data_IF_619657217295
#
_entry.id   IF_619657217295
#
_cell.length_a   1.000
_cell.length_b   1.000
_cell.length_c   1.000
_cell.angle_alpha   90.00
_cell.angle_beta   90.00
_cell.angle_gamma   90.00
#
_symmetry.space_group_name_H-M   'P 1'
#
loop_
_entity.id
_entity.type
_entity.pdbx_description
1 polymer ?
#
# COMPACT_ATOMS: atom_id res chain seq x y z
N UNK A 1 -60.89 -33.25 28.03
CA UNK A 1 -61.28 -32.34 26.71
C UNK A 1 -60.00 -31.33 26.87
N UNK A 2 -59.49 -30.81 26.20
CA UNK A 2 -58.67 -29.69 26.45
C UNK A 2 -58.97 -27.94 26.11
N UNK A 3 -58.46 -27.54 26.56
CA UNK A 3 -57.57 -25.92 26.28
C UNK A 3 -56.67 -25.39 27.06
N UNK A 4 -55.70 -25.55 27.24
CA UNK A 4 -54.64 -24.81 27.51
C UNK A 4 -53.95 -23.76 26.50
N UNK A 5 -54.47 -22.01 26.99
CA UNK A 5 -54.27 -21.53 26.15
C UNK A 5 -52.86 -20.86 26.24
N UNK A 6 -51.85 -21.38 25.69
CA UNK A 6 -50.39 -20.93 25.52
C UNK A 6 -50.72 -19.86 24.54
N UNK A 7 -50.67 -18.58 25.19
CA UNK A 7 -50.23 -17.28 23.96
C UNK A 7 -49.01 -17.28 23.72
N UNK A 8 -48.86 -17.77 22.35
CA UNK A 8 -47.77 -17.76 21.16
C UNK A 8 -47.37 -16.02 21.16
N UNK A 9 -46.29 -16.21 21.53
CA UNK A 9 -45.50 -14.52 21.27
C UNK A 9 -45.17 -15.26 19.78
N UNK A 10 -45.37 -14.49 18.77
CA UNK A 10 -45.49 -14.57 17.44
C UNK A 10 -44.01 -13.35 17.58
N UNK A 11 -42.95 -13.77 17.07
CA UNK A 11 -41.38 -13.48 16.84
C UNK A 11 -41.53 -13.22 15.90
N UNK A 12 -42.00 -11.69 15.81
CA UNK A 12 -42.19 -10.76 13.99
C UNK A 12 -40.61 -10.97 14.08
N UNK A 13 -40.24 -12.04 12.88
CA UNK A 13 -38.75 -11.59 12.28
C UNK A 13 -39.10 -10.22 11.39
N UNK A 14 -38.86 -9.23 12.28
CA UNK A 14 -38.09 -7.70 11.35
C UNK A 14 -36.82 -8.47 10.82
N UNK A 15 -37.36 -8.57 9.54
CA UNK A 15 -36.47 -8.73 8.06
C UNK A 15 -35.81 -7.38 8.45
N UNK A 16 -34.77 -7.19 9.08
CA UNK A 16 -33.47 -6.12 8.46
C UNK A 16 -33.57 -5.44 7.55
N UNK A 17 -34.10 -4.35 7.21
CA UNK A 17 -33.85 -4.18 5.28
C UNK A 17 -32.06 -4.55 5.59
N UNK A 18 -31.61 -5.53 4.20
CA UNK A 18 -30.17 -5.66 3.82
C UNK A 18 -30.15 -4.12 3.33
N UNK A 19 -29.90 -3.50 4.01
CA UNK A 19 -29.14 -1.70 2.99
C UNK A 19 -27.89 -2.72 2.27
N UNK A 20 -28.45 -2.64 1.07
CA UNK A 20 -27.50 -2.84 0.21
C UNK A 20 -26.20 -1.32 0.34
N UNK A 21 -25.53 -1.73 0.48
CA UNK A 21 -24.48 -0.77 0.85
C UNK A 21 -24.22 -0.57 -0.55
N UNK A 22 -24.59 0.57 -1.27
CA UNK A 22 -23.89 0.82 -2.50
C UNK A 22 -22.31 0.54 -2.48
N UNK A 23 -22.27 -0.37 -3.71
CA UNK A 23 -20.72 -1.03 -3.94
C UNK A 23 -19.67 0.09 -4.32
N UNK A 24 -18.85 0.32 -3.00
CA UNK A 24 -18.40 1.53 -2.69
C UNK A 24 -16.98 1.12 -3.57
N UNK A 25 -16.84 1.52 -4.99
CA UNK A 25 -15.82 1.20 -5.87
C UNK A 25 -14.86 2.43 -6.08
N UNK A 26 -13.77 2.76 -5.59
CA UNK A 26 -12.58 3.55 -6.07
C UNK A 26 -11.86 3.08 -7.19
N UNK A 27 -12.14 3.84 -8.29
CA UNK A 27 -12.25 3.56 -10.20
C UNK A 27 -10.45 3.97 -10.26
N UNK A 28 -9.82 3.18 -10.88
CA UNK A 28 -8.43 3.94 -11.15
C UNK A 28 -7.98 5.42 -11.68
N UNK A 29 -7.15 6.00 -11.10
CA UNK A 29 -7.03 7.45 -11.65
C UNK A 29 -6.74 7.57 -13.09
N UNK A 30 -6.62 8.59 -13.62
CA UNK A 30 -6.41 8.77 -15.01
C UNK A 30 -4.61 9.01 -15.39
N UNK A 31 -3.76 8.84 -16.11
CA UNK A 31 -2.64 9.13 -16.31
C UNK A 31 -2.23 10.76 -15.77
N UNK A 32 -3.45 11.83 -16.38
CA UNK A 32 -3.63 13.53 -16.36
C UNK A 32 -3.77 13.81 -14.65
N UNK A 33 -4.04 13.19 -14.29
CA UNK A 33 -4.37 12.85 -12.92
C UNK A 33 -3.60 12.78 -11.56
N UNK A 34 -2.88 11.80 -12.16
CA UNK A 34 -1.42 11.35 -11.30
C UNK A 34 -0.14 12.36 -11.83
N UNK A 35 -0.13 12.02 -13.33
CA UNK A 35 1.06 13.32 -13.54
C UNK A 35 0.83 14.68 -12.60
N UNK A 36 -0.32 15.60 -12.68
CA UNK A 36 -0.95 16.51 -12.19
C UNK A 36 -0.38 16.43 -11.00
N UNK A 37 -0.54 15.37 -10.19
CA UNK A 37 -0.31 15.83 -8.64
C UNK A 37 1.06 15.58 -8.10
N UNK A 38 1.64 14.42 -9.07
CA UNK A 38 3.11 14.32 -9.06
C UNK A 38 3.52 15.35 -8.98
N UNK A 39 3.75 16.43 -10.17
CA UNK A 39 4.15 17.47 -10.77
C UNK A 39 4.35 18.63 -9.71
N UNK A 40 3.28 18.56 -9.17
CA UNK A 40 2.70 19.39 -7.50
C UNK A 40 3.45 18.90 -6.61
N UNK A 41 3.45 17.77 -6.09
CA UNK A 41 4.76 17.27 -4.61
C UNK A 41 6.12 17.66 -5.67
N UNK A 42 6.63 17.16 -6.58
CA UNK A 42 8.16 17.57 -6.69
C UNK A 42 8.43 18.86 -7.11
N UNK A 43 7.63 19.73 -7.35
CA UNK A 43 8.11 21.03 -7.07
C UNK A 43 7.95 21.55 -5.67
N UNK A 44 6.91 20.85 -4.33
CA UNK A 44 7.49 21.49 -3.18
C UNK A 44 8.31 20.88 -2.85
N UNK A 45 8.95 19.66 -3.03
CA UNK A 45 9.89 18.84 -2.50
C UNK A 45 11.32 19.48 -2.07
N UNK A 46 11.49 19.86 -1.02
CA UNK A 46 13.10 20.48 -0.90
C UNK A 46 14.07 18.87 -0.69
N UNK A 47 14.95 19.05 -1.56
CA UNK A 47 16.16 18.05 -1.05
C UNK A 47 16.88 18.04 -0.25
N UNK A 48 17.23 19.21 0.04
CA UNK A 48 18.13 19.92 0.82
C UNK A 48 17.55 19.61 2.32
N UNK A 49 16.03 18.95 2.54
CA UNK A 49 16.05 19.03 4.06
C UNK A 49 15.09 17.34 3.80
N UNK A 50 15.79 16.66 4.72
CA UNK A 50 15.37 14.96 4.98
C UNK A 50 14.15 15.05 5.26
N UNK A 51 12.48 15.13 4.16
CA UNK A 51 11.72 15.27 4.39
C UNK A 51 10.81 14.40 3.33
N UNK A 52 9.55 13.77 3.91
CA UNK A 52 8.92 12.87 3.13
C UNK A 52 7.33 13.13 3.26
N UNK A 53 6.52 12.33 2.32
CA UNK A 53 5.07 12.19 2.37
C UNK A 53 4.60 11.55 3.13
N UNK A 54 3.84 12.10 4.08
CA UNK A 54 3.18 10.87 5.20
C UNK A 54 2.08 10.29 4.36
N UNK A 55 1.69 9.29 4.54
CA UNK A 55 0.47 8.46 3.80
C UNK A 55 -0.83 9.52 4.14
N UNK A 56 -1.05 10.43 4.83
CA UNK A 56 -2.31 11.56 4.85
C UNK A 56 -1.94 12.69 3.52
N UNK A 57 -0.24 12.50 3.01
CA UNK A 57 -0.50 13.79 1.70
C UNK A 57 0.15 14.61 2.23
N UNK A 58 0.60 14.81 4.08
CA UNK A 58 1.45 15.62 4.73
C UNK A 58 2.89 15.82 4.23
N UNK A 59 3.71 16.36 4.64
CA UNK A 59 5.47 17.34 4.52
C UNK A 59 5.37 16.65 6.21
N UNK A 60 6.39 15.72 6.12
CA UNK A 60 7.03 15.71 7.45
C UNK A 60 8.70 15.12 7.59
N UNK A 61 9.36 16.07 8.61
CA UNK A 61 10.54 15.69 8.54
C UNK A 61 11.29 14.30 9.24
N UNK A 62 12.63 13.99 9.43
CA UNK A 62 13.12 13.05 10.37
C UNK A 62 12.27 11.70 10.17
N UNK A 63 12.42 11.07 8.88
CA UNK A 63 12.06 9.49 8.98
C UNK A 63 12.44 8.38 9.38
N UNK A 64 11.22 7.56 10.46
CA UNK A 64 12.00 6.86 11.46
C UNK A 64 11.69 5.22 10.70
N UNK A 65 10.89 5.15 10.19
CA UNK A 65 10.43 3.52 9.01
C UNK A 65 11.23 4.09 7.84
N UNK A 66 11.15 2.33 7.53
CA UNK A 66 12.15 2.27 6.45
C UNK A 66 11.35 2.88 4.73
N UNK A 67 9.72 2.49 5.16
CA UNK A 67 8.81 3.15 4.28
C UNK A 67 9.32 5.14 4.02
N UNK A 68 9.27 5.57 5.75
CA UNK A 68 9.23 6.89 5.17
C UNK A 68 10.78 7.30 4.36
N UNK A 69 12.12 6.80 5.01
CA UNK A 69 13.36 6.71 3.95
C UNK A 69 13.10 6.53 2.17
N UNK A 70 12.17 5.55 2.23
CA UNK A 70 12.32 5.10 0.71
C UNK A 70 11.28 6.23 0.07
N UNK A 71 10.69 6.38 0.58
CA UNK A 71 9.49 7.93 0.21
C UNK A 71 10.03 9.21 -0.03
N UNK A 72 11.22 9.29 1.01
CA UNK A 72 12.46 10.72 0.60
C UNK A 72 13.19 10.64 -0.46
N UNK A 73 13.76 8.97 -0.60
CA UNK A 73 14.38 8.86 -1.82
C UNK A 73 14.06 8.41 -3.36
N UNK A 74 12.49 8.03 -3.21
CA UNK A 74 11.77 8.38 -4.11
C UNK A 74 11.44 9.82 -4.77
N UNK A 75 11.11 10.40 -3.75
CA UNK A 75 11.28 12.04 -4.36
C UNK A 75 12.15 12.51 -4.68
N UNK A 76 13.31 12.67 -4.09
CA UNK A 76 14.85 13.15 -4.57
C UNK A 76 15.06 12.08 -6.14
N UNK A 77 14.82 11.04 -5.94
CA UNK A 77 15.15 10.60 -7.45
C UNK A 77 14.48 11.22 -8.39
N UNK A 78 12.95 11.42 -8.27
CA UNK A 78 12.16 11.98 -9.05
C UNK A 78 12.24 13.56 -9.21
N UNK A 79 12.94 14.06 -8.43
CA UNK A 79 12.92 16.01 -8.16
C UNK A 79 14.54 15.60 -9.22
N UNK A 80 15.83 14.68 -8.73
CA UNK A 80 17.15 15.05 -9.18
C UNK A 80 16.65 15.62 -11.26
N UNK A 81 17.32 16.44 -11.40
CA UNK A 81 17.72 17.00 -12.87
C UNK A 81 19.02 16.30 -13.51
N UNK A 82 18.70 15.58 -14.48
CA UNK A 82 19.16 15.04 -15.64
C UNK A 82 20.18 13.82 -15.33
N UNK A 83 20.41 13.60 -14.41
CA UNK A 83 21.19 12.69 -14.19
C UNK A 83 21.36 11.19 -14.55
N UNK A 84 20.13 10.55 -14.27
CA UNK A 84 19.44 9.19 -14.46
C UNK A 84 18.11 9.10 -15.11
N UNK A 85 18.29 9.28 -16.11
CA UNK A 85 16.98 9.95 -17.03
C UNK A 85 16.26 8.18 -17.03
N UNK A 86 17.04 7.12 -16.87
CA UNK A 86 16.35 5.76 -17.17
C UNK A 86 15.65 6.17 -15.08
N UNK A 87 16.36 5.90 -14.32
CA UNK A 87 15.81 5.64 -13.05
C UNK A 87 14.57 6.50 -13.04
N UNK A 88 13.78 7.90 -13.16
CA UNK A 88 13.26 8.57 -13.23
C UNK A 88 11.83 7.77 -14.30
N UNK A 89 12.48 7.49 -15.68
CA UNK A 89 11.43 6.79 -16.29
C UNK A 89 10.80 5.71 -15.75
N UNK A 90 11.18 4.92 -15.25
CA UNK A 90 11.41 4.08 -14.23
C UNK A 90 10.28 3.82 -13.10
N UNK A 91 10.51 4.51 -12.17
CA UNK A 91 9.58 5.08 -11.21
C UNK A 91 8.15 5.56 -11.65
N UNK A 92 8.41 6.35 -12.31
CA UNK A 92 7.28 6.63 -13.34
C UNK A 92 6.25 5.53 -14.25
N UNK A 93 6.85 5.19 -14.74
CA UNK A 93 6.65 3.60 -15.29
C UNK A 93 6.15 2.84 -14.20
N UNK A 94 6.64 2.41 -13.46
CA UNK A 94 6.30 1.43 -12.21
C UNK A 94 4.84 1.71 -11.67
N UNK A 95 4.83 3.51 -11.19
CA UNK A 95 3.60 4.23 -10.96
C UNK A 95 2.65 3.93 -11.84
N UNK A 96 2.90 4.20 -12.94
CA UNK A 96 1.51 4.08 -14.30
C UNK A 96 0.78 2.73 -14.01
N UNK A 97 2.30 1.90 -14.12
CA UNK A 97 1.32 0.44 -14.23
C UNK A 97 0.52 0.02 -12.84
N UNK A 98 0.94 0.57 -11.85
CA UNK A 98 0.00 0.26 -10.33
C UNK A 98 -1.57 1.00 -10.78
N UNK A 99 -1.69 2.48 -11.37
CA UNK A 99 -2.67 2.47 -11.99
C UNK A 99 -3.53 2.08 -13.12
N UNK A 100 -2.96 1.05 -13.61
CA UNK A 100 -3.54 0.13 -14.91
C UNK A 100 -4.86 -0.73 -14.09
N UNK A 101 -6.20 -0.63 -14.95
CA UNK A 101 -7.36 -1.24 -14.38
C UNK A 101 -7.14 -2.32 -14.01
N UNK A 102 -6.53 -3.38 -14.70
CA UNK A 102 -6.09 -4.81 -14.56
C UNK A 102 -5.11 -4.74 -13.25
N UNK A 103 -4.22 -4.03 -12.89
CA UNK A 103 -3.47 -3.73 -11.58
C UNK A 103 -4.25 -2.95 -10.51
N UNK A 104 -5.05 -2.35 -10.56
CA UNK A 104 -5.57 -1.83 -9.80
C UNK A 104 -5.98 -1.96 -8.68
N UNK A 105 -6.75 -3.61 -8.31
CA UNK A 105 -7.26 -4.14 -7.42
C UNK A 105 -6.27 -4.61 -6.48
N UNK A 106 -4.73 -4.94 -7.39
CA UNK A 106 -2.86 -5.18 -6.48
C UNK A 106 -2.77 -3.30 -5.88
N UNK A 107 -2.92 -2.35 -6.65
CA UNK A 107 -2.26 -1.77 -5.90
C UNK A 107 -3.41 -1.22 -4.48
N UNK A 108 -4.76 -0.93 -5.05
CA UNK A 108 -5.63 -1.08 -3.51
C UNK A 108 -5.12 -2.01 -2.27
N UNK A 109 -4.49 -3.11 -2.70
CA UNK A 109 -4.39 -4.42 -1.40
C UNK A 109 -2.89 -3.73 -1.26
N UNK A 110 -2.21 -3.87 -1.62
CA UNK A 110 -0.43 -2.85 -1.16
C UNK A 110 -0.74 -1.67 -0.53
N UNK A 111 -1.74 -0.97 -1.02
CA UNK A 111 -1.91 0.65 -0.01
C UNK A 111 -2.90 0.29 1.23
N UNK A 112 -3.66 -1.07 0.85
CA UNK A 112 -4.21 -1.50 2.61
C UNK A 112 -2.93 -2.11 3.50
N UNK A 113 -2.34 -2.99 2.96
CA UNK A 113 -1.28 -3.53 3.82
C UNK A 113 -0.22 -2.48 3.97
N UNK A 114 0.09 -1.47 3.44
CA UNK A 114 0.91 -0.64 4.13
C UNK A 114 0.19 0.01 5.18
N UNK A 115 -0.90 0.83 5.02
CA UNK A 115 -1.44 1.27 5.86
C UNK A 115 -2.82 0.47 7.05
N UNK A 116 -2.39 -0.57 6.96
CA UNK A 116 -2.91 -1.50 7.78
C UNK A 116 -1.73 -1.25 8.96
N UNK A 117 -0.31 -1.98 8.36
CA UNK A 117 0.54 -1.87 9.60
C UNK A 117 0.47 -0.45 10.62
N UNK A 118 0.43 0.70 9.89
CA UNK A 118 0.20 1.35 10.69
C UNK A 118 -0.73 1.83 11.93
N UNK A 119 -1.64 0.58 11.96
CA UNK A 119 -2.92 0.68 12.93
C UNK A 119 -2.60 -0.74 13.81
N UNK A 120 -3.08 -0.92 14.79
CA UNK A 120 -4.02 -2.11 15.34
C UNK A 120 -4.76 -2.84 14.25
N UNK A 121 -4.63 -4.19 13.43
CA UNK A 121 -5.58 -4.54 12.54
C UNK A 121 -7.11 -4.48 13.08
N UNK A 122 -7.96 -3.96 11.55
CA UNK A 122 -9.17 -4.16 12.25
C UNK A 122 -9.55 -5.32 12.39
N UNK A 123 -10.80 -5.78 12.88
CA UNK A 123 -10.82 -7.32 12.94
C UNK A 123 -11.90 -7.82 11.81
N UNK A 124 -12.19 -7.23 10.85
CA UNK A 124 -12.88 -7.94 9.77
C UNK A 124 -12.17 -6.51 9.10
N UNK A 125 -12.53 -8.43 7.84
CA UNK A 125 -11.94 -8.10 6.38
C UNK A 125 -13.37 -6.77 5.81
N UNK A 126 -13.02 -5.56 6.07
CA UNK A 126 -13.59 -4.47 5.59
C UNK A 126 -13.18 -5.02 3.67
N UNK A 127 -14.42 -4.67 2.78
CA UNK A 127 -13.74 -4.43 1.30
C UNK A 127 -12.35 -3.32 1.24
N UNK A 128 -11.60 -3.69 0.54
CA UNK A 128 -10.60 -2.94 0.24
C UNK A 128 -10.44 -0.92 0.37
N UNK A 129 -11.86 -1.31 -0.36
CA UNK A 129 -12.43 0.12 -1.22
C UNK A 129 -12.49 0.91 0.28
N UNK A 130 -13.42 -0.07 0.82
CA UNK A 130 -14.06 1.21 2.57
C UNK A 130 -13.04 1.26 3.26
N UNK A 131 -11.77 0.48 4.07
CA UNK A 131 -10.80 1.14 4.29
C UNK A 131 -10.21 1.92 3.82
N UNK A 132 -10.18 2.17 2.41
CA UNK A 132 -9.34 3.19 2.10
C UNK A 132 -9.96 4.49 2.19
N UNK A 133 -11.66 4.34 1.55
CA UNK A 133 -12.54 5.56 1.80
C UNK A 133 -12.50 5.96 3.04
N UNK A 134 -12.76 5.22 4.54
CA UNK A 134 -12.47 5.52 5.46
C UNK A 134 -11.25 6.19 6.16
N UNK A 135 -10.22 5.74 5.74
CA UNK A 135 -8.53 6.09 6.06
C UNK A 135 -8.30 7.79 5.72
N UNK A 136 -8.52 7.72 4.07
CA UNK A 136 -8.05 8.99 3.61
C UNK A 136 -9.48 10.16 3.56
N UNK A 137 -10.54 9.34 4.21
CA UNK A 137 -11.95 10.40 4.43
C UNK A 137 -12.81 10.42 2.71
N UNK A 138 -13.86 10.51 3.18
CA UNK A 138 -15.27 10.03 1.92
C UNK A 138 -14.69 11.28 0.50
N UNK A 139 -13.78 12.52 0.92
CA UNK A 139 -14.05 13.93 0.31
C UNK A 139 -12.47 13.94 -0.09
N UNK A 140 -11.25 12.85 -0.01
CA UNK A 140 -10.48 13.30 -0.23
C UNK A 140 -10.48 13.31 -2.04
N UNK A 141 -10.35 14.46 -2.20
CA UNK A 141 -9.81 15.14 -3.83
C UNK A 141 -8.50 14.33 -4.37
N UNK A 142 -7.58 13.33 -3.45
CA UNK A 142 -6.55 12.75 -3.82
C UNK A 142 -6.13 11.32 -3.66
N UNK A 143 -7.46 10.89 -3.57
CA UNK A 143 -7.47 9.33 -2.60
C UNK A 143 -6.90 8.21 -3.31
N UNK A 144 -6.80 8.53 -4.75
CA UNK A 144 -6.83 7.62 -5.91
C UNK A 144 -5.34 7.67 -6.19
N UNK A 145 -4.67 8.93 -5.93
CA UNK A 145 -3.21 9.36 -6.07
C UNK A 145 -2.49 8.50 -4.92
N UNK A 146 -3.02 9.10 -3.89
CA UNK A 146 -1.99 8.00 -2.72
C UNK A 146 -2.01 6.87 -2.57
N UNK A 147 -3.47 6.24 -2.58
CA UNK A 147 -3.51 4.48 -2.67
C UNK A 147 -2.42 4.24 -3.96
N UNK A 148 -2.14 4.86 -4.95
CA UNK A 148 -1.01 4.83 -5.66
C UNK A 148 0.64 4.19 -5.11
N UNK A 149 0.39 5.93 -4.58
CA UNK A 149 1.98 6.66 -3.64
C UNK A 149 2.19 5.17 -2.74
N UNK A 150 1.02 4.73 -1.79
CA UNK A 150 1.22 3.85 -0.86
C UNK A 150 1.61 2.40 -1.64
N UNK A 151 1.26 1.92 -2.34
CA UNK A 151 1.47 1.04 -3.43
C UNK A 151 2.57 0.51 -3.83
N UNK A 152 3.21 1.55 -4.50
CA UNK A 152 4.59 2.07 -4.80
C UNK A 152 5.88 1.98 -3.64
N UNK A 153 5.18 2.73 -2.02
CA UNK A 153 5.98 2.20 -1.24
C UNK A 153 6.46 1.34 -0.66
N UNK A 154 4.97 0.43 -0.84
CA UNK A 154 4.53 -1.06 -0.38
C UNK A 154 5.82 -1.84 -1.02
N UNK A 155 5.67 -1.74 -2.26
CA UNK A 155 6.50 -2.37 -3.07
C UNK A 155 8.09 -2.19 -2.69
N UNK A 156 8.32 -0.72 -2.55
CA UNK A 156 9.81 -0.39 -2.44
C UNK A 156 10.46 -0.84 -1.38
N UNK A 157 9.41 -0.79 -0.22
CA UNK A 157 9.71 -1.27 0.67
C UNK A 157 9.88 -3.09 1.05
N UNK A 158 8.72 -3.72 0.55
CA UNK A 158 9.24 -5.43 0.52
C UNK A 158 11.15 -5.57 -0.71
N UNK A 159 11.27 -4.70 -1.60
CA UNK A 159 12.32 -5.31 -2.59
C UNK A 159 13.41 -4.50 -1.13
N UNK A 160 13.71 -3.37 -0.57
CA UNK A 160 14.84 -3.09 0.15
C UNK A 160 14.85 -4.33 1.56
N UNK A 161 13.51 -5.01 2.21
CA UNK A 161 13.77 -5.58 2.89
C UNK A 161 14.20 -6.93 2.06
N UNK A 162 14.17 -7.27 0.78
CA UNK A 162 14.79 -8.60 0.23
C UNK A 162 16.10 -8.45 0.43
N UNK A 163 16.75 -6.90 -0.20
CA UNK A 163 17.75 -6.81 -0.14
C UNK A 163 18.48 -6.85 1.23
N UNK A 164 18.08 -6.76 2.10
CA UNK A 164 18.61 -6.78 3.65
C UNK A 164 18.65 -7.85 3.62
N UNK A 165 17.81 -8.98 3.93
CA UNK A 165 17.63 -10.24 4.25
C UNK A 165 18.46 -11.19 3.14
N UNK A 166 19.20 -10.55 1.95
CA UNK A 166 19.98 -11.41 1.66
C UNK A 166 21.47 -10.61 1.41
N UNK A 167 21.41 -9.96 2.37
CA UNK A 167 22.84 -9.43 2.44
C UNK A 167 24.01 -10.47 3.77
N UNK A 168 25.00 -11.15 2.70
CA UNK A 168 25.79 -12.26 3.51
C UNK A 168 26.25 -11.66 4.54
N UNK A 169 25.99 -12.00 5.93
CA UNK A 169 26.07 -11.68 7.13
C UNK A 169 27.24 -13.17 7.81
N UNK A 170 28.61 -13.15 8.31
CA UNK A 170 29.10 -13.61 8.87
C UNK A 170 28.60 -14.39 9.92
N UNK A 171 28.72 -15.86 9.98
CA UNK A 171 28.27 -16.32 11.49
C UNK A 171 28.76 -15.73 13.02
N UNK A 172 29.91 -15.37 12.93
CA UNK A 172 30.76 -14.65 14.35
C UNK A 172 29.60 -13.80 14.54
N UNK A 173 29.57 -12.90 13.84
CA UNK A 173 28.32 -11.25 13.59
C UNK A 173 27.40 -11.39 14.48
N UNK A 174 26.45 -11.89 15.71
CA UNK A 174 25.52 -12.33 15.86
C UNK A 174 24.47 -11.44 16.02
N UNK A 175 24.84 -9.97 16.33
CA UNK A 175 24.01 -8.93 16.27
C UNK A 175 23.40 -8.54 14.58
N UNK A 176 24.73 -8.01 13.66
CA UNK A 176 24.14 -8.29 12.46
C UNK A 176 23.39 -9.17 11.74
N UNK A 177 23.34 -10.64 12.67
CA UNK A 177 22.37 -11.73 11.67
C UNK A 177 21.05 -12.03 12.99
N UNK A 178 21.43 -11.04 14.04
CA UNK A 178 19.85 -11.04 14.27
C UNK A 178 19.10 -9.94 13.38
N UNK A 179 19.57 -8.62 13.29
CA UNK A 179 18.63 -7.85 12.39
C UNK A 179 18.31 -8.18 11.08
N UNK A 180 19.44 -9.47 10.54
CA UNK A 180 19.07 -9.83 9.26
C UNK A 180 17.68 -10.90 9.62
N UNK A 181 17.70 -11.51 10.39
CA UNK A 181 16.84 -12.71 10.10
C UNK A 181 15.41 -11.58 11.00
N UNK A 182 15.55 -10.64 11.50
CA UNK A 182 14.38 -9.43 11.40
C UNK A 182 13.84 -9.44 10.50
N UNK A 183 14.82 -8.82 9.37
CA UNK A 183 14.11 -8.68 8.13
C UNK A 183 13.73 -9.60 6.79
N UNK A 184 14.15 -10.70 7.67
CA UNK A 184 13.67 -12.17 6.65
C UNK A 184 12.13 -12.14 7.30
N UNK A 185 12.05 -12.34 8.35
CA UNK A 185 10.76 -12.68 8.94
C UNK A 185 9.81 -11.55 8.33
N UNK A 186 10.17 -9.96 8.42
CA UNK A 186 8.90 -9.30 8.32
C UNK A 186 8.94 -9.05 6.56
N UNK A 187 9.68 -9.34 5.65
CA UNK A 187 9.51 -10.05 4.55
C UNK A 187 8.66 -10.85 4.28
N UNK A 188 8.92 -11.91 4.70
CA UNK A 188 8.22 -12.86 4.82
C UNK A 188 6.57 -12.94 5.39
N UNK A 189 6.38 -12.20 6.40
CA UNK A 189 5.51 -11.74 6.46
C UNK A 189 4.15 -10.68 5.94
N UNK A 190 4.98 -9.76 5.14
CA UNK A 190 4.62 -8.81 4.35
C UNK A 190 4.19 -9.54 2.53
N UNK A 191 4.56 -10.63 2.50
CA UNK A 191 4.33 -11.33 1.21
C UNK A 191 3.61 -12.91 1.83
N UNK A 192 3.56 -13.19 2.99
CA UNK A 192 2.36 -13.96 2.90
C UNK A 192 1.08 -13.17 3.14
N UNK A 193 1.07 -11.77 3.64
CA UNK A 193 -0.16 -11.17 4.02
C UNK A 193 -1.01 -10.78 2.50
N UNK A 194 0.04 -10.31 1.69
CA UNK A 194 -0.41 -10.10 0.46
C UNK A 194 -0.96 -11.55 -0.28
N UNK A 195 -0.30 -12.59 -0.18
CA UNK A 195 -0.78 -13.85 -0.41
C UNK A 195 -2.37 -14.49 -0.67
N UNK A 196 -2.33 -14.31 1.12
CA UNK A 196 -3.55 -14.19 1.31
C UNK A 196 -5.01 -13.40 1.08
N UNK A 197 -4.54 -11.98 0.13
CA UNK A 197 -5.35 -11.02 -0.24
C UNK A 197 -5.38 -10.67 -1.51
N UNK A 198 -4.69 -10.91 -2.70
CA UNK A 198 -4.70 -11.57 -3.33
C UNK A 198 -5.46 -12.22 -4.17
N UNK A 199 -6.93 -12.05 -4.69
CA UNK A 199 -7.29 -12.97 -5.45
C UNK A 199 -6.15 -13.49 -6.68
N UNK A 200 -5.16 -13.09 -6.72
CA UNK A 200 -4.24 -13.53 -7.98
C UNK A 200 -3.07 -14.54 -6.82
N UNK A 201 -3.13 -15.11 -8.04
CA UNK A 201 -1.55 -16.36 -7.28
C UNK A 201 -0.27 -15.16 -7.06
N UNK A 202 0.61 -15.85 -6.58
CA UNK A 202 2.10 -14.77 -5.97
C UNK A 202 2.60 -14.68 -6.88
N UNK A 203 2.76 -15.27 -7.85
CA UNK A 203 3.39 -15.02 -9.56
C UNK A 203 3.03 -13.84 -9.93
N UNK A 204 2.17 -13.18 -9.33
CA UNK A 204 2.00 -11.33 -10.00
C UNK A 204 2.63 -10.82 -9.46
N UNK A 205 2.78 -10.63 -7.75
CA UNK A 205 4.21 -9.86 -7.16
C UNK A 205 5.29 -9.78 -7.73
N UNK A 206 5.72 -11.26 -7.88
CA UNK A 206 6.97 -11.37 -8.68
C UNK A 206 6.90 -11.13 -10.10
N UNK A 207 5.83 -11.16 -11.06
CA UNK A 207 5.99 -10.57 -11.87
C UNK A 207 6.11 -9.01 -11.81
N UNK A 208 5.39 -8.50 -11.03
CA UNK A 208 5.54 -6.69 -10.47
C UNK A 208 6.98 -6.36 -10.43
N UNK A 209 7.37 -7.35 -9.25
CA UNK A 209 8.94 -7.26 -8.89
C UNK A 209 10.10 -7.55 -9.80
N UNK A 210 9.84 -8.51 -10.12
CA UNK A 210 10.72 -9.05 -11.65
C UNK A 210 10.84 -8.26 -13.19
N UNK A 211 9.56 -7.59 -13.39
CA UNK A 211 9.39 -6.64 -14.61
C UNK A 211 9.87 -5.03 -14.09
N UNK A 212 9.49 -4.86 -12.75
CA UNK A 212 9.24 -3.16 -12.60
C UNK A 212 11.18 -3.32 -11.92
N UNK A 213 12.21 -3.92 -11.11
CA UNK A 213 12.76 -3.66 -10.37
C UNK A 213 14.60 -4.59 -11.48
N UNK A 214 14.22 -5.70 -12.38
CA UNK A 214 14.91 -5.96 -13.60
C UNK A 214 15.64 -4.98 -14.27
N UNK A 215 14.63 -3.88 -14.32
CA UNK A 215 15.47 -2.45 -15.15
C UNK A 215 16.27 -1.60 -13.93
N UNK A 216 16.65 -1.28 -12.92
CA UNK A 216 17.22 -0.52 -11.74
C UNK A 216 18.35 -1.06 -11.19
N UNK A 217 18.83 -2.56 -11.22
CA UNK A 217 19.93 -3.20 -10.50
C UNK A 217 20.97 -3.11 -11.43
#
# INVERSE_FOLDING_TARGET
MRKTSRVYYSRNKKSYPFLRMKQINILPPSFQEIKKHLDKIIKKFNPYDLVFLNCQGKWETSPHLIRDKAAHELLFSLWKPKSNTESKEGWVNIFFSLTEPDQWPTSKTLAWMSLAQLKTLPPKMEPTDHYLMSFYGRSSKNIKFFIAWEALLELIEIEVLKLLAAYPVPEWKKDEKTIQNHFQRLCHQKQELFKKRSSLDGSNLEFILDHSFKIYL
#
